data_IF_135213538379
#
_entry.id   IF_135213538379
#
_cell.length_a   1.000
_cell.length_b   1.000
_cell.length_c   1.000
_cell.angle_alpha   90.00
_cell.angle_beta   90.00
_cell.angle_gamma   90.00
#
_symmetry.space_group_name_H-M   'P 1'
#
loop_
_entity.id
_entity.type
_entity.pdbx_description
1 polymer ?
#
# COMPACT_ATOMS: atom_id res chain seq x y z
N UNK A 1 -2.78 18.62 -17.80
CA UNK A 1 -3.46 18.76 -17.03
C UNK A 1 -4.53 16.99 -17.50
N UNK A 2 -5.06 17.02 -18.19
CA UNK A 2 -5.78 15.29 -18.32
C UNK A 2 -5.16 14.30 -18.58
N UNK A 3 -3.81 14.33 -18.60
CA UNK A 3 -3.13 12.90 -19.18
C UNK A 3 -2.50 12.89 -17.43
N UNK A 4 -2.55 14.15 -16.94
CA UNK A 4 -1.59 14.01 -15.40
C UNK A 4 -2.35 13.50 -14.50
N UNK A 5 -3.74 13.97 -14.59
CA UNK A 5 -4.72 13.52 -13.74
C UNK A 5 -5.30 11.97 -13.92
N UNK A 6 -5.44 11.80 -15.04
CA UNK A 6 -5.73 10.27 -15.57
C UNK A 6 -4.46 9.62 -14.55
N UNK A 7 -3.16 9.67 -14.88
CA UNK A 7 -2.10 8.89 -14.17
C UNK A 7 -1.99 8.64 -13.08
N UNK A 8 -2.30 10.12 -12.52
CA UNK A 8 -2.31 10.22 -11.27
C UNK A 8 -3.48 8.80 -10.57
N UNK A 9 -4.84 8.94 -10.97
CA UNK A 9 -5.74 8.47 -10.37
C UNK A 9 -5.94 6.90 -10.75
N UNK A 10 -5.45 6.57 -12.22
CA UNK A 10 -4.80 5.06 -12.49
C UNK A 10 -3.51 4.46 -11.12
N UNK A 11 -2.85 5.22 -11.32
CA UNK A 11 -1.69 5.01 -9.88
C UNK A 11 -2.04 4.36 -8.65
N UNK A 12 -2.88 5.52 -8.13
CA UNK A 12 -3.46 5.22 -7.17
C UNK A 12 -4.61 3.86 -7.20
N UNK A 13 -5.59 3.78 -8.12
CA UNK A 13 -6.58 2.87 -8.17
C UNK A 13 -5.41 1.24 -8.14
N UNK A 14 -4.69 1.02 -8.98
CA UNK A 14 -3.78 -0.05 -9.19
C UNK A 14 -3.03 -0.28 -8.00
N UNK A 15 -2.62 0.68 -6.93
CA UNK A 15 -1.57 0.28 -6.16
C UNK A 15 -2.60 0.16 -4.78
N UNK A 16 -4.02 0.36 -4.82
CA UNK A 16 -4.94 -0.16 -3.62
C UNK A 16 -5.71 -1.06 -3.76
N UNK A 17 -5.53 -1.94 -5.61
CA UNK A 17 -6.02 -2.84 -5.60
C UNK A 17 -4.96 -4.35 -5.15
N UNK A 18 -3.93 -4.01 -5.45
CA UNK A 18 -2.69 -4.86 -5.34
C UNK A 18 -2.98 -4.86 -3.40
N UNK A 19 -3.00 -3.76 -2.68
CA UNK A 19 -3.00 -3.86 -1.46
C UNK A 19 -3.69 -4.46 -0.84
N UNK A 20 -4.89 -4.07 -1.64
CA UNK A 20 -6.10 -5.35 -1.09
C UNK A 20 -5.77 -6.83 -1.09
N UNK A 21 -5.47 -6.96 -2.31
CA UNK A 21 -5.45 -8.51 -2.80
C UNK A 21 -3.99 -9.16 -1.95
N UNK A 22 -2.78 -8.23 -1.35
CA UNK A 22 -1.82 -8.63 -0.74
C UNK A 22 -2.69 -9.03 0.91
N UNK A 23 -3.51 -7.83 1.19
CA UNK A 23 -4.37 -8.45 2.39
C UNK A 23 -4.72 -9.59 2.68
N UNK A 24 -5.75 -9.30 1.50
CA UNK A 24 -6.72 -10.39 1.62
C UNK A 24 -6.36 -11.98 1.47
N UNK A 25 -5.07 -11.71 0.71
CA UNK A 25 -4.17 -13.36 0.51
C UNK A 25 -3.63 -13.35 1.36
N UNK A 26 -2.78 -12.51 2.17
CA UNK A 26 -1.69 -12.62 3.94
C UNK A 26 -2.70 -12.79 4.94
N UNK A 27 -4.01 -12.27 4.67
CA UNK A 27 -5.04 -12.48 6.12
C UNK A 27 -6.08 -13.89 6.06
N UNK A 28 -5.80 -14.40 5.15
CA UNK A 28 -6.75 -16.03 4.83
C UNK A 28 -5.35 -16.60 5.12
N UNK A 29 -3.88 -16.71 4.71
CA UNK A 29 -2.76 -17.52 4.87
C UNK A 29 -2.59 -17.64 6.77
N UNK A 30 -2.85 -16.30 7.41
CA UNK A 30 -2.25 -16.39 8.54
C UNK A 30 -3.31 -16.58 9.31
N UNK A 31 -4.85 -16.53 8.75
CA UNK A 31 -6.02 -16.89 9.96
C UNK A 31 -5.73 -18.40 9.67
N UNK A 32 -5.31 -19.28 8.94
CA UNK A 32 -5.60 -20.91 8.27
C UNK A 32 -4.11 -21.35 9.62
N UNK A 33 -3.36 -20.61 9.51
CA UNK A 33 -2.27 -20.49 10.09
C UNK A 33 -2.30 -20.18 11.87
N UNK A 34 -2.69 -19.54 12.29
CA UNK A 34 -2.87 -18.99 14.10
C UNK A 34 -4.09 -19.21 14.38
N UNK A 35 -5.10 -19.54 13.49
CA UNK A 35 -6.74 -19.59 14.16
C UNK A 35 -6.91 -21.03 13.06
N UNK A 36 -6.95 -21.86 13.50
CA UNK A 36 -7.06 -23.26 12.60
C UNK A 36 -9.03 -23.53 12.69
N UNK A 37 -8.95 -22.97 13.89
CA UNK A 37 -10.49 -23.76 14.40
C UNK A 37 -11.52 -22.82 14.16
N UNK A 38 -11.06 -21.57 13.43
CA UNK A 38 -11.73 -20.36 12.84
C UNK A 38 -12.21 -20.37 11.43
N UNK A 39 -13.43 -20.34 10.95
CA UNK A 39 -13.81 -19.93 9.74
C UNK A 39 -12.83 -18.99 9.08
N UNK A 40 -11.52 -19.04 8.26
CA UNK A 40 -11.38 -17.55 7.89
C UNK A 40 -12.05 -16.91 6.68
N UNK A 41 -12.88 -17.76 6.22
CA UNK A 41 -13.68 -16.70 5.25
C UNK A 41 -14.84 -16.31 5.51
N UNK A 42 -15.22 -16.75 6.57
CA UNK A 42 -16.46 -15.78 7.58
C UNK A 42 -15.86 -14.57 8.41
N UNK A 43 -14.64 -14.87 8.93
CA UNK A 43 -14.07 -13.66 9.19
C UNK A 43 -13.80 -12.73 8.15
N UNK A 44 -13.15 -12.66 6.99
CA UNK A 44 -13.29 -11.70 6.03
C UNK A 44 -14.29 -11.19 5.76
N UNK A 45 -15.36 -11.96 5.36
CA UNK A 45 -16.77 -11.40 4.81
C UNK A 45 -16.91 -10.68 6.22
N UNK A 46 -17.22 -10.61 7.29
CA UNK A 46 -17.82 -10.15 8.19
C UNK A 46 -17.07 -8.72 8.77
N UNK A 47 -15.68 -8.85 8.26
CA UNK A 47 -15.06 -7.70 8.39
C UNK A 47 -14.48 -7.25 9.62
N UNK A 48 -13.67 -6.66 10.06
CA UNK A 48 -12.83 -6.15 11.12
C UNK A 48 -13.91 -5.65 12.29
N UNK A 49 -15.34 -5.54 12.11
CA UNK A 49 -16.19 -5.06 13.23
C UNK A 49 -17.18 -6.07 14.16
N UNK A 50 -17.42 -7.24 12.44
CA UNK A 50 -18.42 -8.12 13.52
C UNK A 50 -17.63 -9.71 13.45
N UNK A 51 -16.34 -10.29 13.26
CA UNK A 51 -15.56 -10.86 13.75
C UNK A 51 -16.12 -10.93 15.22
N UNK A 52 -15.61 -10.14 16.01
CA UNK A 52 -16.05 -10.38 17.21
C UNK A 52 -16.95 -11.06 18.16
N UNK A 53 -18.18 -11.16 17.20
CA UNK A 53 -19.41 -11.47 17.67
C UNK A 53 -19.28 -13.27 17.50
N UNK A 54 -18.80 -13.73 16.72
CA UNK A 54 -18.50 -14.92 16.68
C UNK A 54 -17.70 -16.01 16.41
N UNK A 55 -15.82 -15.37 17.10
CA UNK A 55 -15.33 -16.09 17.41
C UNK A 55 -14.80 -16.06 19.13
N UNK A 56 -14.23 -17.41 18.91
CA UNK A 56 -14.05 -17.32 20.60
C UNK A 56 -13.35 -16.47 21.03
N UNK A 57 -13.03 -16.53 22.61
CA UNK A 57 -11.83 -15.19 23.44
C UNK A 57 -10.71 -15.91 23.33
N UNK A 58 -10.55 -17.42 23.15
CA UNK A 58 -9.43 -17.98 23.00
C UNK A 58 -8.70 -17.48 21.67
N UNK A 59 -9.44 -17.87 20.85
CA UNK A 59 -9.31 -17.67 19.25
C UNK A 59 -8.74 -15.84 18.53
N UNK A 60 -9.90 -15.26 19.31
CA UNK A 60 -9.58 -13.52 19.08
C UNK A 60 -7.98 -12.96 19.63
N UNK A 61 -7.23 -13.44 19.76
CA UNK A 61 -5.57 -13.00 20.20
C UNK A 61 -5.13 -13.43 18.95
N UNK A 62 -5.35 -14.66 18.37
CA UNK A 62 -4.81 -14.98 17.52
C UNK A 62 -5.49 -14.43 16.16
N UNK A 63 -7.00 -13.98 15.80
CA UNK A 63 -6.89 -13.88 14.47
C UNK A 63 -6.75 -12.38 14.63
N UNK A 64 -7.03 -11.41 15.86
CA UNK A 64 -6.36 -10.05 16.16
C UNK A 64 -4.30 -10.22 15.45
N UNK A 65 -3.71 -11.07 15.76
CA UNK A 65 -2.07 -10.56 15.33
C UNK A 65 -2.56 -11.39 14.18
N UNK A 66 -3.20 -12.27 12.91
CA UNK A 66 -2.82 -12.40 11.96
C UNK A 66 -3.55 -10.94 11.36
N UNK A 67 -4.32 -10.37 11.50
CA UNK A 67 -4.61 -9.02 10.91
C UNK A 67 -3.65 -8.24 10.92
N UNK A 68 -2.79 -8.05 12.35
CA UNK A 68 -2.00 -7.03 12.72
C UNK A 68 -1.31 -7.72 11.86
N UNK A 69 -0.25 -8.89 11.38
CA UNK A 69 0.69 -9.07 10.69
C UNK A 69 0.35 -9.07 9.05
N UNK A 70 -1.12 -9.26 8.42
CA UNK A 70 -1.45 -8.78 7.23
C UNK A 70 -1.43 -7.32 6.80
N UNK A 71 -1.80 -6.18 8.07
CA UNK A 71 -1.85 -5.20 7.87
C UNK A 71 0.06 -4.33 7.88
N UNK A 72 0.67 -5.25 8.57
CA UNK A 72 1.75 -5.04 8.33
C UNK A 72 2.82 -5.52 6.73
N UNK A 73 2.31 -6.27 6.36
CA UNK A 73 2.31 -6.51 4.90
C UNK A 73 2.60 -5.45 4.20
N UNK A 74 1.01 -5.29 3.98
CA UNK A 74 0.59 -4.00 3.29
C UNK A 74 1.60 -2.75 3.51
N UNK A 75 2.17 -2.75 4.84
CA UNK A 75 2.72 -1.05 4.79
C UNK A 75 4.16 -1.36 4.63
N UNK A 76 4.83 -2.74 4.46
CA UNK A 76 5.89 -2.80 4.02
C UNK A 76 5.68 -2.89 2.29
N UNK A 77 5.12 -2.88 1.67
CA UNK A 77 4.33 -3.05 0.50
C UNK A 77 4.68 -1.33 -0.07
N UNK A 78 3.92 -0.86 0.79
CA UNK A 78 4.01 0.99 0.93
C UNK A 78 5.66 1.02 0.94
N UNK A 79 5.87 0.85 1.89
CA UNK A 79 7.28 1.44 2.34
C UNK A 79 8.33 1.19 0.83
N UNK A 80 7.92 -0.19 0.51
CA UNK A 80 8.78 -0.62 -0.98
C UNK A 80 8.35 0.47 -2.41
N UNK A 81 7.41 1.14 -2.08
CA UNK A 81 6.97 2.42 -3.16
C UNK A 81 7.18 3.36 -2.98
N UNK A 82 7.67 3.55 -1.85
CA UNK A 82 8.36 4.67 -1.16
C UNK A 82 9.93 4.92 -1.50
N UNK A 83 10.30 3.93 -1.43
CA UNK A 83 12.09 3.65 -2.22
C UNK A 83 11.84 3.45 -3.58
N UNK A 84 10.71 2.60 -4.00
CA UNK A 84 10.82 2.60 -5.60
C UNK A 84 10.37 4.34 -6.12
N UNK A 85 9.92 4.81 -5.56
CA UNK A 85 9.83 6.87 -6.12
C UNK A 85 10.91 7.12 -5.66
N UNK A 86 12.04 7.33 -4.79
CA UNK A 86 12.55 7.88 -4.76
C UNK A 86 13.87 7.49 -5.42
N UNK A 87 14.26 6.06 -5.44
CA UNK A 87 14.69 5.46 -6.88
C UNK A 87 14.61 6.31 -7.79
N UNK A 88 13.59 6.19 -8.18
CA UNK A 88 12.97 6.92 -9.91
C UNK A 88 13.12 8.31 -10.10
N UNK A 89 13.21 9.43 -8.98
CA UNK A 89 14.23 10.43 -8.65
C UNK A 89 15.59 10.43 -9.55
N UNK A 90 16.57 9.51 -9.32
CA UNK A 90 17.87 9.47 -9.71
C UNK A 90 17.32 9.31 -11.00
N UNK A 91 16.42 9.12 -11.67
CA UNK A 91 16.00 8.97 -13.49
C UNK A 91 15.74 10.34 -14.11
N UNK A 92 15.34 10.99 -13.08
CA UNK A 92 14.87 12.51 -13.64
C UNK A 92 15.76 13.54 -13.92
N UNK A 93 17.19 13.21 -14.37
CA UNK A 93 18.60 13.78 -14.58
C UNK A 93 18.45 14.78 -13.26
N UNK A 94 19.61 15.12 -12.77
CA UNK A 94 19.96 16.70 -11.74
C UNK A 94 19.87 17.45 -12.88
N UNK A 95 19.72 18.11 -13.46
CA UNK A 95 19.35 18.91 -14.62
C UNK A 95 19.16 20.27 -13.82
N UNK A 96 20.01 21.19 -13.93
CA UNK A 96 19.75 22.37 -13.06
C UNK A 96 18.60 23.01 -13.87
N UNK A 97 17.59 23.41 -13.48
CA UNK A 97 16.39 23.94 -13.73
C UNK A 97 16.41 25.78 -13.59
N UNK A 98 17.43 25.91 -13.10
CA UNK A 98 17.86 27.25 -12.67
C UNK A 98 18.18 27.89 -14.66
N UNK A 99 17.06 29.10 -15.06
CA UNK A 99 16.82 29.93 -16.48
C UNK A 99 18.72 30.60 -16.04
N UNK A 100 19.58 30.18 -16.34
CA UNK A 100 20.44 31.15 -17.37
C UNK A 100 20.25 32.47 -17.44
N UNK A 101 20.78 33.42 -16.73
CA UNK A 101 20.58 34.73 -17.02
C UNK A 101 20.91 35.15 -18.67
N UNK A 102 20.13 35.37 -19.15
CA UNK A 102 20.78 36.09 -21.01
C UNK A 102 21.33 37.44 -20.42
N UNK A 103 22.10 37.26 -20.07
CA UNK A 103 23.19 38.77 -20.23
C UNK A 103 22.88 39.10 -21.73
N UNK A 104 22.14 40.53 -21.56
CA UNK A 104 21.73 41.14 -22.66
C UNK A 104 23.60 41.70 -23.18
N UNK A 105 24.16 41.32 -24.35
CA UNK A 105 25.07 41.98 -25.00
C UNK A 105 25.44 43.00 -25.39
N UNK A 106 25.38 44.04 -24.88
CA UNK A 106 25.61 45.62 -25.70
C UNK A 106 24.68 46.39 -26.67
N UNK A 107 24.46 46.97 -26.09
CA UNK A 107 24.21 48.58 -27.13
C UNK A 107 25.84 49.00 -27.42
N UNK A 108 25.53 48.86 -28.65
CA UNK A 108 26.82 50.12 -29.37
C UNK A 108 25.76 50.34 -30.83
#
# INVERSE_FOLDING_TARGET
MALTVFTQNLGASITISIANTIFDTSLRSELIRRAPNVDATAVIAAGATEFRGFVSPQDMHNVLAAYATSVDRVFYFAAALCVASFASAWGMGMNDVRKKKQTKEGDV
#
